data_IF_790430781256
#
_entry.id   IF_790430781256
#
_cell.length_a   1.000
_cell.length_b   1.000
_cell.length_c   1.000
_cell.angle_alpha   90.00
_cell.angle_beta   90.00
_cell.angle_gamma   90.00
#
_symmetry.space_group_name_H-M   'P 1'
#
loop_
_entity.id
_entity.type
_entity.pdbx_description
1 polymer ?
#
# COMPACT_ATOMS: atom_id res chain seq x y z
N UNK A 1 -6.68 -7.18 -24.31
CA UNK A 1 -4.79 -6.65 -24.06
C UNK A 1 -4.11 -7.52 -23.13
N UNK A 2 -2.77 -7.64 -23.91
CA UNK A 2 -2.06 -8.36 -23.12
C UNK A 2 -1.12 -7.46 -21.67
N UNK A 3 -0.91 -7.74 -20.71
CA UNK A 3 -0.45 -7.24 -19.86
C UNK A 3 0.90 -7.40 -18.95
N UNK A 4 1.74 -6.55 -18.74
CA UNK A 4 2.70 -6.86 -18.20
C UNK A 4 3.65 -6.14 -16.58
N UNK A 5 3.05 -7.16 -16.03
CA UNK A 5 2.89 -6.13 -14.49
C UNK A 5 3.99 -6.48 -13.82
N UNK A 6 4.70 -5.53 -13.01
CA UNK A 6 6.17 -5.83 -12.95
C UNK A 6 5.99 -5.21 -11.58
N UNK A 7 6.98 -6.27 -10.58
CA UNK A 7 6.73 -6.02 -9.35
C UNK A 7 5.14 -5.89 -8.59
N UNK A 8 4.17 -7.14 -9.08
CA UNK A 8 3.24 -7.40 -9.39
C UNK A 8 2.46 -7.17 -7.53
N UNK A 9 3.39 -7.64 -6.94
CA UNK A 9 2.90 -8.05 -5.86
C UNK A 9 1.15 -8.98 -5.47
N UNK A 10 0.21 -8.81 -5.27
CA UNK A 10 -0.89 -9.54 -4.74
C UNK A 10 -1.67 -9.82 -6.10
N UNK A 11 -1.44 -8.93 -7.80
CA UNK A 11 -2.31 -8.55 -8.49
C UNK A 11 -3.43 -7.62 -8.16
N UNK A 12 -3.07 -6.61 -7.40
CA UNK A 12 -4.10 -5.09 -7.71
C UNK A 12 -4.25 -5.06 -9.13
N UNK A 13 -3.06 -5.05 -9.68
CA UNK A 13 -3.23 -4.24 -11.07
C UNK A 13 -4.15 -5.35 -11.75
N UNK A 14 -4.62 -6.55 -11.85
CA UNK A 14 -5.21 -7.67 -12.26
C UNK A 14 -6.67 -7.32 -11.89
N UNK A 15 -6.75 -7.11 -10.70
CA UNK A 15 -8.17 -6.36 -9.84
C UNK A 15 -8.86 -5.42 -10.66
N UNK A 16 -7.91 -4.39 -10.71
CA UNK A 16 -7.89 -3.26 -11.47
C UNK A 16 -8.77 -3.25 -12.92
N UNK A 17 -8.25 -4.08 -13.39
CA UNK A 17 -8.41 -4.20 -15.07
C UNK A 17 -10.45 -4.80 -14.98
N UNK A 18 -10.34 -5.36 -13.94
CA UNK A 18 -11.78 -6.36 -13.97
C UNK A 18 -12.74 -5.10 -13.28
N UNK A 19 -12.53 -4.22 -12.54
CA UNK A 19 -13.51 -3.05 -12.42
C UNK A 19 -13.29 -1.97 -13.53
N UNK A 20 -12.51 -1.48 -13.75
CA UNK A 20 -12.83 -1.14 -15.16
C UNK A 20 -13.36 -1.34 -16.43
N UNK A 21 -13.52 -3.10 -16.38
CA UNK A 21 -13.88 -3.84 -17.30
C UNK A 21 -12.98 -3.67 -18.24
N UNK A 22 -11.93 -3.75 -18.80
CA UNK A 22 -11.19 -4.15 -19.81
C UNK A 22 -10.48 -5.59 -19.70
N UNK A 23 -10.79 -6.09 -20.62
CA UNK A 23 -10.61 -7.46 -21.51
C UNK A 23 -9.55 -7.51 -21.25
N UNK A 24 -8.44 -8.60 -20.40
CA UNK A 24 -7.25 -9.08 -20.51
C UNK A 24 -7.23 -10.54 -21.25
N UNK A 25 -6.72 -10.94 -22.30
CA UNK A 25 -5.96 -11.67 -22.55
C UNK A 25 -5.20 -12.66 -21.84
N UNK A 26 -3.75 -11.90 -22.11
CA UNK A 26 -2.81 -12.40 -21.12
C UNK A 26 -1.98 -11.42 -19.96
N UNK A 27 -1.70 -12.17 -19.01
CA UNK A 27 -1.35 -11.32 -17.88
C UNK A 27 -0.56 -12.09 -17.48
N UNK A 28 1.20 -11.33 -17.47
CA UNK A 28 2.41 -11.61 -17.27
C UNK A 28 2.69 -10.94 -16.36
N UNK A 29 3.20 -11.53 -14.79
CA UNK A 29 3.40 -10.85 -13.37
C UNK A 29 4.67 -11.21 -13.07
N UNK A 30 5.49 -10.34 -12.83
CA UNK A 30 7.02 -10.28 -12.34
C UNK A 30 7.08 -9.86 -10.90
N UNK A 31 7.45 -11.21 -10.48
CA UNK A 31 7.05 -10.86 -8.63
C UNK A 31 7.96 -12.02 -8.16
N UNK A 32 8.20 -11.60 -6.72
CA UNK A 32 9.53 -12.74 -6.23
C UNK A 32 9.27 -13.28 -4.38
N UNK A 33 8.20 -12.69 -4.00
CA UNK A 33 7.42 -13.27 -3.08
C UNK A 33 6.56 -14.18 -2.88
N UNK A 34 6.84 -15.17 -2.59
CA UNK A 34 5.89 -16.25 -2.22
C UNK A 34 4.15 -15.82 -2.26
N UNK A 35 4.37 -15.54 -0.93
CA UNK A 35 2.87 -15.12 -0.49
C UNK A 35 2.00 -14.38 -1.21
N UNK A 36 3.09 -13.32 -2.51
CA UNK A 36 2.16 -12.06 -3.25
C UNK A 36 1.68 -13.17 -4.27
N UNK A 37 2.62 -14.03 -4.96
CA UNK A 37 2.99 -15.40 -5.74
C UNK A 37 1.24 -16.33 -5.54
N UNK A 38 1.27 -16.90 -4.41
CA UNK A 38 0.39 -17.87 -3.92
C UNK A 38 -1.06 -17.27 -3.93
N UNK A 39 -1.25 -15.80 -3.14
CA UNK A 39 -2.53 -14.62 -3.55
C UNK A 39 -3.07 -14.60 -4.66
N UNK A 40 -1.85 -14.70 -5.78
CA UNK A 40 -1.92 -14.09 -7.12
C UNK A 40 -2.71 -15.20 -8.12
N UNK A 41 -2.23 -16.20 -7.87
CA UNK A 41 -2.57 -17.97 -8.40
C UNK A 41 -3.44 -18.63 -7.70
N UNK A 42 -3.53 -17.75 -6.86
CA UNK A 42 -5.41 -18.78 -6.09
C UNK A 42 -6.38 -17.90 -6.65
N UNK A 43 -6.76 -16.18 -7.07
CA UNK A 43 -7.41 -15.97 -7.22
C UNK A 43 -7.25 -15.59 -8.81
N UNK A 44 -5.81 -15.81 -9.36
CA UNK A 44 -6.31 -15.55 -10.89
C UNK A 44 -4.67 -16.56 -11.60
N UNK A 45 -5.82 -18.14 -11.47
CA UNK A 45 -4.64 -18.70 -11.86
C UNK A 45 -3.67 -19.14 -13.31
N UNK A 46 -4.71 -18.33 -14.25
CA UNK A 46 -4.57 -18.01 -15.45
C UNK A 46 -2.76 -16.68 -16.09
N UNK A 47 -2.90 -16.72 -14.79
CA UNK A 47 -1.59 -15.39 -14.83
C UNK A 47 -0.16 -16.05 -14.40
N UNK A 48 0.82 -15.61 -15.32
CA UNK A 48 1.88 -16.08 -16.02
C UNK A 48 3.09 -15.83 -15.18
N UNK A 49 3.78 -16.15 -14.65
CA UNK A 49 4.73 -15.83 -13.60
C UNK A 49 5.88 -15.75 -14.06
N UNK A 50 6.47 -14.89 -14.32
CA UNK A 50 7.86 -14.86 -14.94
C UNK A 50 9.11 -14.41 -13.81
N UNK A 51 8.82 -14.64 -13.03
CA UNK A 51 10.18 -14.23 -11.59
C UNK A 51 10.23 -12.99 -11.03
N UNK A 52 12.01 -13.12 -11.14
CA UNK A 52 12.62 -11.90 -11.30
C UNK A 52 12.35 -11.16 -12.02
N UNK A 53 12.36 -9.53 -11.92
CA UNK A 53 12.52 -8.58 -12.87
C UNK A 53 13.70 -8.41 -14.02
N UNK A 54 14.86 -8.85 -13.36
CA UNK A 54 16.14 -8.71 -13.34
C UNK A 54 16.49 -9.92 -15.13
N UNK A 55 15.30 -10.75 -14.85
CA UNK A 55 15.63 -12.28 -15.97
C UNK A 55 14.55 -11.79 -16.45
N UNK A 56 13.89 -10.92 -17.09
CA UNK A 56 13.31 -10.82 -18.08
C UNK A 56 13.68 -9.75 -19.10
N UNK A 57 13.39 -10.79 -20.48
CA UNK A 57 13.91 -10.06 -21.56
C UNK A 57 12.55 -9.42 -22.07
N UNK A 58 12.32 -8.18 -22.33
CA UNK A 58 11.26 -7.71 -22.84
C UNK A 58 10.68 -7.83 -24.25
N UNK A 59 12.22 -8.22 -24.87
CA UNK A 59 12.05 -8.42 -26.51
C UNK A 59 11.25 -9.62 -27.14
N UNK A 60 11.51 -10.92 -26.10
CA UNK A 60 10.74 -12.17 -25.90
C UNK A 60 9.53 -12.24 -25.67
N UNK A 61 9.00 -11.28 -25.37
CA UNK A 61 7.44 -11.32 -24.39
C UNK A 61 6.23 -11.21 -25.53
N UNK A 62 7.06 -10.97 -26.73
CA UNK A 62 5.95 -10.54 -28.01
C UNK A 62 4.85 -8.82 -27.59
N UNK A 63 4.14 -8.56 -28.50
CA UNK A 63 3.08 -8.30 -28.18
C UNK A 63 2.77 -7.52 -26.69
N UNK A 64 2.61 -6.60 -26.03
CA UNK A 64 2.48 -6.21 -24.70
C UNK A 64 1.51 -4.67 -24.93
N UNK A 65 0.12 -4.75 -24.44
CA UNK A 65 -0.28 -3.59 -24.83
C UNK A 65 -0.23 -2.76 -23.53
N UNK A 66 0.24 -2.84 -22.26
CA UNK A 66 0.37 -2.31 -21.64
C UNK A 66 1.73 -2.64 -19.83
N UNK A 67 2.51 -2.22 -20.26
CA UNK A 67 2.90 -2.42 -18.73
C UNK A 67 2.82 -1.30 -17.93
N UNK A 68 2.66 -2.10 -16.51
CA UNK A 68 2.10 -2.09 -14.92
C UNK A 68 3.39 -2.31 -14.05
N UNK A 69 3.83 -1.21 -13.24
CA UNK A 69 4.19 -1.53 -11.90
C UNK A 69 4.66 -0.61 -10.99
N UNK A 70 4.98 -1.02 -9.84
CA UNK A 70 5.02 -0.12 -8.55
C UNK A 70 6.30 -0.63 -7.72
N UNK A 71 7.95 -0.01 -8.63
CA UNK A 71 8.99 -0.20 -8.02
C UNK A 71 9.30 -0.30 -6.42
N UNK A 72 10.18 -1.01 -5.62
CA UNK A 72 10.07 -0.80 -4.50
C UNK A 72 10.77 0.82 -4.03
N UNK A 73 9.69 1.66 -2.87
CA UNK A 73 10.08 2.70 -2.77
C UNK A 73 10.81 2.98 -1.62
N UNK A 74 11.36 1.75 -0.87
CA UNK A 74 11.87 1.02 0.29
C UNK A 74 13.41 2.32 0.40
N UNK A 75 14.01 3.05 -0.60
CA UNK A 75 14.84 3.79 -0.68
C UNK A 75 14.53 5.35 -0.60
N UNK A 76 13.47 5.24 -1.03
CA UNK A 76 12.93 6.84 -1.71
C UNK A 76 12.27 7.62 -0.55
N UNK A 77 11.77 6.53 0.47
CA UNK A 77 10.65 7.32 1.16
C UNK A 77 11.26 8.58 2.25
N UNK A 78 11.07 9.53 2.53
CA UNK A 78 11.30 10.72 3.22
C UNK A 78 11.04 10.12 4.89
N UNK A 79 10.27 9.17 4.76
CA UNK A 79 10.09 8.52 6.32
C UNK A 79 11.24 7.82 6.81
N UNK A 80 12.31 6.93 6.28
CA UNK A 80 13.26 6.66 6.54
C UNK A 80 14.56 7.46 6.89
N UNK A 81 15.46 7.23 7.71
CA UNK A 81 16.38 7.46 8.33
C UNK A 81 17.50 8.18 7.05
N UNK A 82 18.07 9.25 7.44
CA UNK A 82 18.92 9.94 6.22
C UNK A 82 20.04 8.85 5.81
N UNK A 83 20.51 8.23 6.95
CA UNK A 83 21.77 7.60 6.88
C UNK A 83 21.09 5.97 5.60
N UNK A 84 19.85 5.38 5.81
CA UNK A 84 19.47 4.71 5.11
C UNK A 84 18.93 5.19 3.21
N UNK A 85 18.83 6.25 3.23
CA UNK A 85 17.92 7.09 2.17
C UNK A 85 19.02 6.73 1.01
N UNK A 86 19.06 6.12 0.13
CA UNK A 86 20.53 5.79 -0.82
C UNK A 86 19.25 6.69 -2.00
N UNK A 87 18.06 6.81 -2.19
CA UNK A 87 17.47 7.77 -3.41
C UNK A 87 17.66 6.43 -4.54
N UNK A 88 17.74 6.65 -5.57
CA UNK A 88 17.67 5.64 -6.97
C UNK A 88 19.14 4.84 -6.81
N UNK A 89 20.16 5.40 -6.40
CA UNK A 89 21.21 4.73 -5.97
C UNK A 89 21.52 3.26 -4.66
N UNK A 90 20.05 3.26 -4.69
CA UNK A 90 20.40 2.01 -3.38
C UNK A 90 19.62 0.77 -4.34
N UNK A 91 20.20 -0.32 -3.28
CA UNK A 91 19.95 -1.83 -4.47
C UNK A 91 18.47 -2.09 -4.55
N UNK A 92 17.66 -1.46 -3.96
CA UNK A 92 15.53 -2.00 -4.44
C UNK A 92 15.41 -0.94 -4.71
N UNK A 93 16.10 0.64 -4.88
CA UNK A 93 15.08 1.51 -5.73
C UNK A 93 15.94 1.83 -7.41
N UNK A 94 16.82 1.28 -7.92
CA UNK A 94 17.81 0.70 -8.80
C UNK A 94 16.63 -0.47 -9.40
N UNK A 95 15.70 -0.56 -8.75
CA UNK A 95 14.77 -1.75 -9.67
C UNK A 95 13.84 -0.78 -10.45
N UNK A 96 13.64 0.22 -10.31
CA UNK A 96 12.91 1.57 -11.18
C UNK A 96 14.09 1.67 -12.60
N UNK A 97 15.24 1.32 -12.78
CA UNK A 97 15.86 1.06 -13.93
C UNK A 97 15.17 0.12 -14.78
N UNK A 98 15.06 -1.42 -13.65
CA UNK A 98 15.10 -2.14 -14.94
C UNK A 98 12.92 -2.56 -15.21
N UNK A 99 12.54 -1.91 -14.46
CA UNK A 99 10.83 -1.15 -14.96
C UNK A 99 11.22 -0.18 -16.22
N UNK A 100 12.47 0.85 -16.14
CA UNK A 100 12.53 1.63 -17.09
C UNK A 100 13.23 0.69 -18.85
N UNK A 101 14.24 -0.27 -18.74
CA UNK A 101 14.62 -0.89 -19.69
C UNK A 101 13.95 -1.79 -20.44
N UNK A 102 12.78 -2.35 -19.33
CA UNK A 102 11.67 -3.28 -19.89
C UNK A 102 10.65 -2.88 -20.73
N UNK A 103 10.75 -1.08 -20.41
CA UNK A 103 9.44 -0.61 -20.91
C UNK A 103 10.08 -0.04 -22.49
N UNK A 104 11.33 0.05 -22.42
CA UNK A 104 11.84 0.35 -23.47
C UNK A 104 11.97 -1.36 -24.60
N UNK A 105 12.57 -2.03 -23.97
CA UNK A 105 12.19 -3.59 -25.15
C UNK A 105 11.09 -3.94 -25.39
N UNK A 106 9.75 -3.64 -24.52
CA UNK A 106 8.64 -4.36 -24.79
C UNK A 106 7.71 -3.92 -25.68
N UNK A 107 8.43 -2.10 -25.51
CA UNK A 107 7.69 -0.56 -26.58
C UNK A 107 6.23 -0.92 -26.23
N UNK A 108 5.28 -1.16 -25.30
CA UNK A 108 3.96 -0.87 -24.82
C UNK A 108 3.38 0.25 -25.42
N UNK A 109 1.94 0.33 -25.90
CA UNK A 109 1.18 1.31 -26.18
C UNK A 109 0.96 1.74 -25.05
N UNK A 110 0.71 1.06 -23.55
CA UNK A 110 0.43 2.27 -22.50
C UNK A 110 1.55 1.64 -21.38
N UNK A 111 1.52 2.68 -20.35
CA UNK A 111 2.59 2.08 -19.01
C UNK A 111 2.30 2.66 -17.89
N UNK A 112 2.27 2.59 -17.12
CA UNK A 112 1.85 3.36 -15.70
C UNK A 112 2.67 2.51 -14.25
N UNK A 113 3.82 3.33 -13.94
CA UNK A 113 4.47 3.54 -12.89
C UNK A 113 3.99 4.15 -11.79
N UNK A 114 3.95 3.34 -10.20
CA UNK A 114 3.26 3.96 -9.14
C UNK A 114 4.87 4.20 -8.14
N UNK A 115 4.75 5.21 -7.54
CA UNK A 115 5.53 4.77 -6.66
C UNK A 115 5.18 6.20 -5.04
N UNK A 116 5.83 6.17 -4.03
CA UNK A 116 5.56 6.89 -3.13
C UNK A 116 5.38 8.21 -2.71
N UNK A 117 4.62 8.99 -2.86
CA UNK A 117 3.85 10.74 -3.17
C UNK A 117 5.09 11.37 -1.80
N UNK A 118 5.34 10.84 -0.99
CA UNK A 118 6.70 11.65 -0.52
C UNK A 118 8.32 11.24 -1.02
N UNK A 119 8.83 11.17 -2.34
CA UNK A 119 9.89 11.04 -2.33
C UNK A 119 10.49 12.12 -2.74
N UNK A 120 11.91 12.31 -2.74
CA UNK A 120 12.57 13.64 -2.76
C UNK A 120 12.68 13.95 -4.21
N UNK A 121 12.42 15.26 -4.80
CA UNK A 121 12.53 15.85 -5.96
C UNK A 121 13.25 15.76 -6.73
N UNK A 122 14.50 15.34 -6.54
CA UNK A 122 15.67 15.10 -7.42
C UNK A 122 15.27 13.51 -7.40
N UNK A 123 14.82 12.13 -7.19
CA UNK A 123 14.45 11.38 -7.61
C UNK A 123 13.42 11.14 -8.55
N UNK A 124 12.17 11.74 -8.07
CA UNK A 124 11.15 11.92 -9.04
C UNK A 124 11.24 13.09 -10.33
N UNK A 125 12.45 13.85 -10.18
CA UNK A 125 12.51 14.43 -11.40
C UNK A 125 13.31 13.67 -12.64
N UNK A 126 14.21 12.79 -11.97
CA UNK A 126 14.92 12.00 -12.66
C UNK A 126 13.67 11.06 -13.55
N UNK A 127 12.83 10.52 -12.71
CA UNK A 127 12.04 9.49 -13.55
C UNK A 127 10.86 10.40 -13.76
N UNK A 128 11.00 11.15 -14.14
CA UNK A 128 10.41 12.17 -14.79
C UNK A 128 10.82 12.36 -15.82
N UNK A 129 12.25 12.57 -15.92
CA UNK A 129 13.03 12.79 -17.09
C UNK A 129 13.17 11.57 -18.27
N UNK A 130 13.26 10.68 -17.39
CA UNK A 130 13.53 9.16 -18.18
C UNK A 130 11.81 8.99 -18.67
N UNK A 131 10.65 8.90 -18.03
CA UNK A 131 9.57 8.34 -18.30
C UNK A 131 8.90 9.25 -19.55
N UNK A 132 9.44 10.78 -19.79
CA UNK A 132 8.92 12.27 -20.81
C UNK A 132 7.62 12.66 -20.19
N UNK A 133 6.80 12.16 -18.96
CA UNK A 133 5.46 12.52 -18.28
C UNK A 133 5.81 12.71 -17.08
N UNK A 134 4.79 13.93 -16.56
CA UNK A 134 5.24 14.43 -15.15
C UNK A 134 3.76 13.79 -14.66
N UNK A 135 3.88 13.03 -13.07
CA UNK A 135 3.47 12.51 -12.13
C UNK A 135 2.31 13.31 -12.08
N UNK A 136 1.20 12.15 -11.39
CA UNK A 136 -0.08 12.83 -11.30
C UNK A 136 0.08 12.06 -9.71
N UNK A 137 0.03 13.33 -9.19
CA UNK A 137 -0.31 13.20 -7.47
C UNK A 137 -1.86 12.69 -6.88
N UNK A 138 -1.95 11.61 -6.87
CA UNK A 138 -3.17 10.82 -6.01
C UNK A 138 -3.58 10.63 -4.16
N UNK A 139 -3.97 10.61 -3.75
CA UNK A 139 -4.69 10.51 -2.25
C UNK A 139 -5.65 9.45 -2.38
N UNK A 140 -5.59 8.15 -1.95
CA UNK A 140 -6.57 7.26 -1.71
C UNK A 140 -7.60 7.54 -1.13
N UNK A 141 -7.28 8.43 0.01
CA UNK A 141 -8.54 9.00 0.90
C UNK A 141 -9.73 9.78 -0.36
N UNK A 142 -9.78 9.76 -1.25
CA UNK A 142 -10.75 10.16 -2.55
C UNK A 142 -11.39 9.32 -2.54
N UNK A 143 -11.29 7.88 -2.55
CA UNK A 143 -11.99 6.64 -3.00
C UNK A 143 -11.76 5.37 -2.25
N UNK A 144 -11.02 5.67 -0.91
CA UNK A 144 -11.09 5.13 0.22
C UNK A 144 -10.90 5.60 1.58
N UNK A 145 -11.04 4.78 2.20
CA UNK A 145 -10.75 5.13 3.81
C UNK A 145 -9.75 5.42 4.65
N UNK A 146 -8.18 5.10 3.50
CA UNK A 146 -6.64 5.24 3.82
C UNK A 146 -6.03 7.19 3.49
N UNK A 147 -5.42 7.54 4.47
CA UNK A 147 -3.92 8.58 3.99
C UNK A 147 -3.46 7.35 3.18
N UNK A 148 -3.38 7.59 1.34
CA UNK A 148 -2.24 6.74 0.85
C UNK A 148 -2.14 7.82 -0.40
N UNK A 149 -1.03 8.64 -0.33
CA UNK A 149 -0.78 10.05 -1.01
C UNK A 149 0.38 8.80 -2.26
N UNK A 150 0.16 8.71 -3.07
CA UNK A 150 1.01 8.40 -4.42
C UNK A 150 1.27 9.17 -6.01
N UNK A 151 2.41 8.86 -6.22
CA UNK A 151 2.93 9.37 -8.03
C UNK A 151 2.33 8.39 -8.81
N UNK A 152 1.56 8.78 -10.09
CA UNK A 152 1.81 8.27 -11.33
C UNK A 152 1.81 8.10 -12.05
N UNK A 153 3.36 8.07 -13.00
CA UNK A 153 3.64 8.31 -14.59
C UNK A 153 3.10 7.42 -15.38
N UNK A 154 2.27 8.01 -16.56
CA UNK A 154 1.54 7.07 -17.09
C UNK A 154 1.27 8.03 -18.21
N UNK A 155 1.15 7.62 -19.55
CA UNK A 155 0.94 8.14 -20.73
C UNK A 155 -0.82 7.97 -20.95
N UNK A 156 -1.35 7.08 -20.53
CA UNK A 156 -2.58 6.78 -20.52
C UNK A 156 -3.47 8.58 -20.72
N UNK A 157 -4.38 8.73 -22.02
CA UNK A 157 -4.49 9.92 -21.64
C UNK A 157 -6.04 10.55 -21.05
N UNK A 158 -5.94 11.65 -20.27
CA UNK A 158 -6.88 12.26 -19.77
C UNK A 158 -7.31 11.76 -17.92
N UNK A 159 -6.22 11.34 -17.56
CA UNK A 159 -6.31 10.85 -16.35
C UNK A 159 -6.16 11.99 -15.73
N UNK A 160 -7.12 12.14 -14.78
CA UNK A 160 -7.02 13.19 -13.61
C UNK A 160 -7.30 12.54 -12.25
N UNK A 161 -7.69 13.59 -10.94
CA UNK A 161 -7.77 12.59 -10.04
C UNK A 161 -9.22 12.03 -9.94
N UNK A 162 -9.74 11.06 -9.29
CA UNK A 162 -11.12 11.01 -9.32
C UNK A 162 -11.85 11.47 -8.02
N UNK A 163 -13.13 11.58 -8.32
CA UNK A 163 -14.08 11.91 -7.32
C UNK A 163 -14.03 11.60 -6.01
N UNK A 164 -14.65 12.41 -5.04
CA UNK A 164 -14.24 11.46 -3.75
C UNK A 164 -15.65 11.31 -2.95
N UNK A 165 -15.18 9.64 -3.09
CA UNK A 165 -16.27 9.37 -2.93
C UNK A 165 -16.84 9.26 -1.21
N UNK A 166 -16.40 9.86 -0.43
CA UNK A 166 -16.62 10.34 1.66
C UNK A 166 -16.66 9.02 1.96
N UNK A 167 -15.43 7.93 1.61
CA UNK A 167 -15.69 6.37 2.07
C UNK A 167 -14.73 6.84 3.80
N UNK A 168 -15.94 6.83 5.00
CA UNK A 168 -14.88 7.51 6.18
C UNK A 168 -14.49 6.05 7.16
N UNK A 169 -13.48 5.72 7.63
CA UNK A 169 -13.21 4.83 8.42
C UNK A 169 -14.26 3.95 9.19
N UNK A 170 -14.49 4.72 10.27
CA UNK A 170 -16.01 3.62 10.78
C UNK A 170 -17.03 3.12 10.06
N UNK A 171 -16.95 3.52 8.36
CA UNK A 171 -17.56 3.18 7.78
C UNK A 171 -17.61 1.91 7.24
N UNK A 172 -15.99 1.43 7.53
CA UNK A 172 -15.96 0.30 7.15
C UNK A 172 -15.69 -0.52 7.73
N UNK A 173 -15.18 -0.43 9.57
CA UNK A 173 -15.19 -1.62 10.60
C UNK A 173 -16.04 -2.21 10.59
N UNK A 174 -16.04 -3.83 10.96
CA UNK A 174 -16.84 -4.90 10.91
C UNK A 174 -17.21 -4.84 12.78
N UNK A 175 -16.39 -4.10 13.42
CA UNK A 175 -17.21 -3.61 14.93
C UNK A 175 -15.83 -2.72 15.64
N UNK A 176 -16.69 -1.98 16.52
CA UNK A 176 -15.67 -1.18 17.07
C UNK A 176 -16.19 0.35 16.54
N UNK A 177 -14.39 1.23 16.73
CA UNK A 177 -14.97 3.03 16.66
C UNK A 177 -13.76 3.22 17.07
N UNK A 178 -13.18 4.35 15.80
CA UNK A 178 -12.00 5.08 15.82
C UNK A 178 -12.55 6.73 15.96
N UNK A 179 -11.56 7.29 16.60
CA UNK A 179 -11.45 9.14 16.34
C UNK A 179 -11.10 9.58 15.06
N UNK A 180 -10.41 8.54 14.12
CA UNK A 180 -10.06 9.19 12.83
C UNK A 180 -11.07 8.99 11.82
N UNK A 181 -11.01 10.26 11.18
CA UNK A 181 -11.77 10.61 10.04
C UNK A 181 -11.11 8.74 8.68
N UNK A 182 -10.40 8.60 8.46
CA UNK A 182 -9.45 8.26 7.53
C UNK A 182 -8.07 7.66 8.22
N UNK A 183 -7.93 5.73 7.89
CA UNK A 183 -6.82 5.18 8.65
C UNK A 183 -5.81 6.01 8.20
N UNK A 184 -4.27 5.64 8.98
CA UNK A 184 -3.14 5.76 8.24
C UNK A 184 -2.70 5.15 6.82
N UNK A 185 -1.90 5.31 5.85
CA UNK A 185 -1.25 4.59 4.91
C UNK A 185 -1.33 3.30 5.70
N UNK A 186 -1.34 2.29 5.33
CA UNK A 186 -1.14 0.96 5.02
C UNK A 186 0.33 0.70 4.77
N UNK A 187 1.08 -0.38 5.96
CA UNK A 187 2.87 -0.31 5.33
C UNK A 187 2.66 -1.77 5.60
N UNK A 188 3.99 -2.29 4.99
CA UNK A 188 4.37 -3.60 5.18
C UNK A 188 4.99 -4.03 7.01
N UNK A 189 4.50 -2.99 7.43
CA UNK A 189 5.61 -2.88 8.81
C UNK A 189 3.78 -2.87 9.75
N UNK A 190 2.68 -3.38 9.26
CA UNK A 190 1.27 -3.35 9.83
C UNK A 190 1.63 -5.00 10.16
N UNK A 191 2.46 -5.93 9.17
CA UNK A 191 2.47 -7.33 9.30
C UNK A 191 3.11 -7.83 10.72
N UNK A 192 3.64 -6.80 11.63
CA UNK A 192 4.69 -6.80 12.69
C UNK A 192 3.81 -5.97 13.77
N UNK A 193 2.42 -6.33 14.03
CA UNK A 193 1.73 -5.18 15.38
C UNK A 193 2.41 -5.54 16.49
N UNK A 194 2.00 -4.54 17.76
CA UNK A 194 2.39 -4.71 18.48
C UNK A 194 1.51 -5.52 19.40
N UNK A 195 1.60 -6.43 20.39
CA UNK A 195 0.24 -7.03 20.93
C UNK A 195 -0.29 -6.73 22.58
N UNK A 196 0.65 -5.60 22.95
CA UNK A 196 0.30 -4.92 24.84
C UNK A 196 -0.68 -3.90 24.47
N UNK A 197 -1.70 -4.13 24.72
CA UNK A 197 -2.57 -2.95 24.72
C UNK A 197 -2.51 -1.64 24.93
N UNK A 198 -1.23 -1.85 26.20
CA UNK A 198 -0.69 -0.33 26.78
C UNK A 198 0.49 0.32 25.51
N UNK A 199 0.92 -0.55 25.08
CA UNK A 199 2.04 -0.16 24.00
C UNK A 199 1.71 -0.05 22.97
N UNK A 200 0.00 -0.40 22.24
CA UNK A 200 -0.58 -0.37 21.12
C UNK A 200 -1.18 0.73 21.18
N UNK A 201 -1.67 1.53 22.34
CA UNK A 201 -2.00 3.13 22.76
C UNK A 201 -0.91 3.80 22.79
N UNK A 202 -0.20 3.45 23.42
CA UNK A 202 1.08 4.43 23.65
C UNK A 202 2.03 4.75 22.15
N UNK A 203 2.20 3.50 21.19
CA UNK A 203 2.56 4.01 20.01
C UNK A 203 1.26 4.64 19.09
N UNK A 204 0.13 4.87 19.25
CA UNK A 204 -1.14 5.01 18.43
C UNK A 204 -1.33 6.83 19.32
N UNK A 205 -1.35 7.00 20.68
CA UNK A 205 -1.34 8.24 20.81
C UNK A 205 -0.10 9.04 20.68
N UNK A 206 1.29 8.51 21.25
CA UNK A 206 3.17 9.24 21.21
C UNK A 206 2.86 9.61 19.73
N UNK A 207 2.92 8.60 18.71
CA UNK A 207 3.58 8.76 17.52
C UNK A 207 2.38 9.16 16.46
N UNK A 208 1.39 8.70 16.69
CA UNK A 208 0.30 8.89 15.62
C UNK A 208 1.15 7.66 14.01
N UNK A 209 1.71 7.01 14.64
CA UNK A 209 2.15 5.81 13.95
C UNK A 209 1.45 4.57 13.32
N UNK A 210 0.00 4.22 14.26
CA UNK A 210 -0.61 3.22 13.62
C UNK A 210 -1.97 3.93 13.91
N UNK A 211 -2.92 2.82 13.12
CA UNK A 211 -4.67 3.16 13.44
C UNK A 211 -4.73 1.84 14.48
N UNK A 212 -5.60 2.58 15.47
CA UNK A 212 -6.43 1.81 16.74
C UNK A 212 -7.52 1.99 16.79
N UNK A 213 -8.50 1.00 16.67
CA UNK A 213 -9.70 0.60 16.89
C UNK A 213 -10.09 0.42 17.95
N UNK A 214 -11.20 1.48 18.88
CA UNK A 214 -11.55 1.18 20.32
C UNK A 214 -12.92 0.55 20.25
N UNK A 215 -13.74 -0.19 21.11
CA UNK A 215 -15.31 -0.44 21.50
C UNK A 215 -15.91 0.68 21.20
N UNK A 216 -15.78 2.05 21.63
CA UNK A 216 -16.42 2.75 21.33
C UNK A 216 -15.82 4.36 21.81
N UNK A 217 -16.80 5.18 21.38
CA UNK A 217 -15.99 6.39 21.54
C UNK A 217 -15.42 6.95 22.83
N UNK A 218 -16.76 6.46 24.20
CA UNK A 218 -16.21 6.46 25.28
C UNK A 218 -15.45 5.89 25.79
N UNK A 219 -14.76 4.84 25.64
CA UNK A 219 -13.97 3.39 25.77
C UNK A 219 -12.79 4.61 25.50
N UNK A 220 -12.56 5.36 23.91
CA UNK A 220 -11.87 6.04 23.43
C UNK A 220 -11.19 6.99 24.25
N UNK A 221 -12.53 8.05 24.90
CA UNK A 221 -12.00 9.02 25.95
C UNK A 221 -11.50 8.55 27.57
N UNK A 222 -11.85 7.24 27.68
CA UNK A 222 -11.20 6.63 29.02
C UNK A 222 -9.79 6.21 28.95
N UNK A 223 -9.28 6.03 27.89
CA UNK A 223 -8.10 5.58 27.04
C UNK A 223 -7.44 6.83 27.37
N UNK A 224 -7.36 7.86 26.89
CA UNK A 224 -6.80 9.05 26.78
C UNK A 224 -7.30 9.31 27.92
N UNK A 225 -7.96 9.90 28.98
CA UNK A 225 -8.15 10.38 29.99
C UNK A 225 -7.10 9.57 31.39
N UNK A 226 -6.55 8.32 31.17
CA UNK A 226 -6.03 7.09 31.84
C UNK A 226 -4.27 7.97 31.01
N UNK A 227 -4.63 7.72 30.24
CA UNK A 227 -2.71 8.06 29.40
C UNK A 227 -2.76 8.81 29.76
N UNK A 228 -3.50 10.27 29.67
CA UNK A 228 -2.52 11.50 29.80
C UNK A 228 -2.35 11.73 31.46
N UNK A 229 -3.49 10.96 32.42
CA UNK A 229 -3.14 11.02 33.47
C UNK A 229 -1.50 10.42 34.06
N UNK A 230 -1.20 9.19 34.05
CA UNK A 230 0.15 8.32 33.78
C UNK A 230 1.16 7.98 33.38
N UNK A 231 1.16 8.45 31.84
CA UNK A 231 2.16 8.03 30.99
C UNK A 231 2.15 9.29 29.81
N UNK A 232 1.69 10.89 30.12
CA UNK A 232 2.09 11.87 28.86
C UNK A 232 3.56 11.94 29.39
N UNK A 233 4.16 12.12 28.30
CA UNK A 233 5.65 12.77 27.93
C UNK A 233 6.21 11.61 28.36
N UNK A 234 6.25 10.73 28.62
CA UNK A 234 7.04 9.65 28.83
C UNK A 234 7.39 8.43 27.50
N UNK A 235 8.22 8.29 27.67
CA UNK A 235 9.37 7.23 26.86
C UNK A 235 8.44 5.86 27.09
N UNK A 236 8.50 4.81 25.78
CA UNK A 236 8.14 4.05 26.05
C UNK A 236 9.10 3.23 27.20
N UNK A 237 9.99 2.99 27.54
CA UNK A 237 11.22 2.98 28.10
C UNK A 237 10.52 2.83 29.69
N UNK A 238 10.79 4.52 29.90
CA UNK A 238 9.74 4.61 31.34
C UNK A 238 8.48 3.75 31.79
N UNK A 239 7.80 3.81 30.70
CA UNK A 239 6.12 3.28 30.64
C UNK A 239 6.79 1.89 31.54
N UNK A 240 7.52 1.14 30.57
CA UNK A 240 7.78 -0.57 30.70
C UNK A 240 7.85 -0.33 32.31
N UNK A 241 9.11 0.69 32.96
CA UNK A 241 8.98 0.55 34.62
C UNK A 241 8.20 0.42 35.50
N UNK A 242 7.15 1.53 34.81
CA UNK A 242 6.32 1.61 35.77
C UNK A 242 4.29 0.90 35.77
N UNK A 243 4.44 0.71 34.40
CA UNK A 243 3.17 0.14 33.99
C UNK A 243 2.65 -0.80 34.84
N UNK A 244 3.41 -1.56 35.80
CA UNK A 244 2.81 -2.54 36.86
C UNK A 244 2.43 -2.00 38.05
N UNK A 245 2.87 -0.97 38.42
CA UNK A 245 1.76 0.38 39.50
C UNK A 245 0.93 0.89 38.87
N UNK A 246 0.35 0.62 38.34
CA UNK A 246 -1.14 0.83 37.21
C UNK A 246 -1.41 0.55 36.68
N UNK A 247 -3.21 0.51 37.32
CA UNK A 247 -4.03 -0.56 36.32
C UNK A 247 -4.26 0.27 34.80
N UNK A 248 -3.65 -1.07 33.91
CA UNK A 248 -3.97 -0.56 32.60
C UNK A 248 -4.77 -1.28 31.89
N UNK A 249 -5.60 -2.08 32.42
CA UNK A 249 -7.17 -2.82 31.91
C UNK A 249 -7.91 -2.22 31.04
N UNK A 250 -8.09 -0.78 31.32
CA UNK A 250 -8.63 0.31 30.72
C UNK A 250 -8.20 0.48 29.16
N UNK A 251 -7.02 -0.06 28.78
CA UNK A 251 -6.53 -0.38 27.27
C UNK A 251 -7.34 -2.01 26.49
N UNK A 252 -7.93 -2.80 27.54
CA UNK A 252 -8.05 -4.09 26.96
C UNK A 252 -9.52 -3.46 25.77
N UNK A 253 -9.38 -4.39 25.04
CA UNK A 253 -10.67 -4.31 23.28
C UNK A 253 -10.43 -3.54 22.58
N UNK A 254 -9.00 -2.28 23.04
CA UNK A 254 -8.27 -1.82 21.54
C UNK A 254 -7.71 -3.21 20.96
N UNK A 255 -7.87 -2.72 19.39
CA UNK A 255 -7.67 -3.44 18.34
C UNK A 255 -6.83 -3.21 17.08
N UNK A 256 -6.27 -4.09 16.35
CA UNK A 256 -5.82 -3.48 15.33
C UNK A 256 -6.62 -3.63 14.33
N UNK A 257 -6.93 -3.04 12.88
CA UNK A 257 -7.62 -3.76 11.85
C UNK A 257 -7.74 -4.99 11.69
N UNK A 258 -8.68 -6.15 11.46
CA UNK A 258 -9.33 -6.85 10.68
C UNK A 258 -8.59 -6.95 9.23
N UNK A 259 -8.19 -8.46 9.05
CA UNK A 259 -7.54 -8.38 7.35
C UNK A 259 -8.78 -8.21 6.46
N UNK A 260 -10.18 -8.28 6.46
CA UNK A 260 -11.26 -8.20 5.70
C UNK A 260 -11.56 -6.35 6.10
N UNK A 261 -10.79 -5.52 6.94
CA UNK A 261 -11.11 -4.19 6.94
C UNK A 261 -9.59 -3.76 6.05
N UNK A 262 -8.17 -4.43 5.98
CA UNK A 262 -7.47 -3.59 5.39
C UNK A 262 -7.53 -3.62 4.02
N UNK A 263 -8.75 -5.16 3.46
CA UNK A 263 -8.25 -5.58 2.27
C UNK A 263 -9.28 -4.17 1.67
N UNK A 264 -11.00 -4.45 2.13
CA UNK A 264 -11.63 -2.95 2.27
C UNK A 264 -10.59 -1.46 1.94
N UNK A 265 -9.59 -1.18 3.09
CA UNK A 265 -8.56 0.09 2.75
C UNK A 265 -8.38 0.10 1.28
N UNK A 266 -7.26 -1.55 0.79
CA UNK A 266 -7.20 -1.14 -0.85
C UNK A 266 -7.71 -1.39 -1.85
N UNK A 267 -9.16 -1.34 -1.43
CA UNK A 267 -10.55 -1.24 -2.43
C UNK A 267 -10.40 -2.79 -2.94
N UNK A 268 -9.67 -3.91 -2.02
CA UNK A 268 -10.04 -4.97 -3.48
C UNK A 268 -11.05 -5.76 -2.44
N UNK A 269 -11.88 -6.92 -3.25
CA UNK A 269 -12.53 -7.65 -2.80
C UNK A 269 -12.66 -8.62 -1.62
N UNK A 270 -12.85 -8.08 -0.71
CA UNK A 270 -12.87 -9.07 0.76
C UNK A 270 -13.20 -10.38 0.96
N UNK A 271 -11.81 -11.01 1.47
CA UNK A 271 -11.24 -12.39 1.59
C UNK A 271 -10.46 -12.68 0.14
N UNK A 272 -10.20 -11.63 -0.43
CA UNK A 272 -9.09 -11.71 -1.77
C UNK A 272 -7.76 -12.32 -1.27
N UNK A 273 -7.04 -12.13 0.29
CA UNK A 273 -5.98 -12.67 0.67
C UNK A 273 -6.67 -14.01 1.85
N UNK A 274 -7.78 -14.45 2.06
CA UNK A 274 -8.31 -15.32 3.22
C UNK A 274 -7.44 -16.38 2.99
N UNK A 275 -6.69 -16.79 1.79
CA UNK A 275 -5.44 -17.69 1.97
C UNK A 275 -4.38 -17.94 2.86
N UNK A 276 -3.98 -16.58 3.41
CA UNK A 276 -3.02 -15.83 4.46
C UNK A 276 -3.71 -15.76 5.60
N UNK A 277 -2.63 -15.74 7.19
CA UNK A 277 -2.45 -15.42 8.09
C UNK A 277 -3.05 -13.85 7.85
N UNK A 278 -3.74 -13.41 9.23
CA UNK A 278 -3.83 -11.62 8.86
C UNK A 278 -2.73 -10.71 8.82
N UNK A 279 -1.71 -11.48 9.36
CA UNK A 279 -0.16 -10.66 9.15
C UNK A 279 0.66 -10.50 7.82
N UNK A 280 0.65 -12.27 7.72
CA UNK A 280 0.85 -11.95 6.34
C UNK A 280 -0.05 -11.28 5.29
N UNK A 281 -0.71 -11.65 4.99
CA UNK A 281 -2.26 -10.47 4.54
C UNK A 281 -1.54 -9.19 4.79
N UNK A 282 -1.32 -8.49 5.89
CA UNK A 282 -1.17 -6.81 6.44
C UNK A 282 0.01 -7.28 5.17
N UNK A 283 1.30 -7.40 5.60
CA UNK A 283 2.54 -6.82 4.75
C UNK A 283 2.21 -6.81 3.23
N UNK A 284 1.14 -7.95 2.54
CA UNK A 284 1.00 -7.60 0.85
C UNK A 284 0.04 -6.73 0.73
N UNK A 285 -0.79 -6.71 1.55
CA UNK A 285 -1.62 -5.08 1.82
C UNK A 285 -0.99 -3.76 1.88
N UNK A 286 0.03 -3.66 2.65
CA UNK A 286 0.57 -2.45 2.88
C UNK A 286 1.60 -2.16 1.38
N UNK A 287 2.58 -3.10 1.00
CA UNK A 287 2.66 -2.80 -0.21
C UNK A 287 1.79 -3.11 -1.40
N UNK A 288 0.80 -3.17 -1.90
CA UNK A 288 -0.09 -3.16 -2.63
C UNK A 288 -0.73 -1.89 -2.77
N UNK A 289 -1.70 -1.60 -4.26
CA UNK A 289 -1.99 -0.73 -4.76
C UNK A 289 -3.53 -0.14 -4.26
N UNK A 290 -4.03 0.31 -3.91
CA UNK A 290 -5.60 1.40 -3.84
C UNK A 290 -6.03 0.65 -5.32
N UNK A 291 -6.87 -0.11 -5.31
CA UNK A 291 -7.28 -1.00 -6.56
C UNK A 291 -8.06 0.17 -7.29
N UNK A 292 -8.76 0.68 -6.89
CA UNK A 292 -10.13 1.67 -7.34
C UNK A 292 -9.14 2.92 -7.72
N UNK A 293 -8.31 3.42 -7.38
CA UNK A 293 -7.29 4.57 -8.13
C UNK A 293 -6.41 3.99 -9.35
N UNK A 294 -5.94 2.62 -9.19
CA UNK A 294 -5.45 1.83 -10.23
C UNK A 294 -6.59 1.78 -11.41
N UNK A 295 -7.92 1.18 -11.02
CA UNK A 295 -8.93 1.17 -11.84
C UNK A 295 -9.58 2.84 -12.55
N UNK A 296 -9.39 3.86 -11.83
CA UNK A 296 -10.00 5.37 -11.94
C UNK A 296 -8.98 5.57 -13.32
N UNK A 297 -7.42 4.42 -13.29
CA UNK A 297 -5.70 5.63 -14.32
C UNK A 297 -6.76 4.24 -15.54
N UNK A 298 -6.88 3.25 -15.39
CA UNK A 298 -7.32 2.67 -16.50
C UNK A 298 -7.89 2.91 -17.26
N UNK A 299 -8.80 3.45 -16.96
CA UNK A 299 -10.47 3.55 -17.48
C UNK A 299 -10.17 4.59 -18.56
N UNK A 300 -9.13 5.38 -18.57
CA UNK A 300 -8.57 6.21 -19.62
C UNK A 300 -7.90 5.62 -21.29
N UNK A 301 -7.68 4.03 -20.90
CA UNK A 301 -7.40 3.46 -21.88
C UNK A 301 -8.57 3.80 -23.28
N UNK A 302 -8.25 3.81 -24.02
CA UNK A 302 -9.07 3.70 -25.36
C UNK A 302 -8.75 2.72 -26.41
#
# INVERSE_FOLDING_TARGET
>A
MNVLSLFDGMSCGREAFIDARIKVHKYYASEIKEDAIKVTQHNHPDTIQLGSVTEINGNSLGNIDILIGGSPCQNLSVAMCKEHRKGLDGDKSSLFYEYYRILKEAKPKYFLLENVGGMDKKDRDVITQLLGVEPININSKLVSAQLRNRLYWTNIPSVTRPKNENVKLNDILIDGWSDREKSRCLLESDSRPLTTPLKMFHRYYSTGFTTLIFRSQEHYVECVKHYNRHFKGMSAKEIDYIKDNVDCRVYNGTRYLYQEELEKLQTIPVGYTSILDRNSAAGLLGDGWTMKVISHILRGIK
#
